data_IF_464452226926
#
_entry.id   IF_464452226926
#
_cell.length_a   1.000
_cell.length_b   1.000
_cell.length_c   1.000
_cell.angle_alpha   90.00
_cell.angle_beta   90.00
_cell.angle_gamma   90.00
#
_symmetry.space_group_name_H-M   'P 1'
#
loop_
_entity.id
_entity.type
_entity.pdbx_description
1 polymer ?
#
# COMPACT_ATOMS: atom_id res chain seq x y z
N UNK A 1 -2.19 1.09 13.65
CA UNK A 1 -2.78 1.70 12.92
C UNK A 1 -4.16 2.23 13.50
N UNK A 2 -4.61 3.41 14.43
CA UNK A 2 -6.05 3.97 14.89
C UNK A 2 -6.86 4.16 13.37
N UNK A 3 -7.04 3.27 12.44
CA UNK A 3 -7.55 4.15 11.26
C UNK A 3 -8.78 2.71 11.21
N UNK A 4 -10.28 3.13 11.19
CA UNK A 4 -11.09 2.50 10.74
C UNK A 4 -11.19 1.68 9.18
N UNK A 5 -11.34 0.07 9.18
CA UNK A 5 -11.44 -0.53 7.77
C UNK A 5 -12.27 0.61 6.76
N UNK A 6 -13.29 1.01 6.92
CA UNK A 6 -13.58 1.63 6.02
C UNK A 6 -12.86 2.95 5.49
N UNK A 7 -12.85 3.65 6.67
CA UNK A 7 -11.91 4.72 6.01
C UNK A 7 -10.26 4.22 5.35
N UNK A 8 -9.76 2.78 5.23
CA UNK A 8 -8.90 2.17 4.97
C UNK A 8 -9.18 1.96 3.29
N UNK A 9 -10.44 1.49 3.34
CA UNK A 9 -10.83 1.13 2.20
C UNK A 9 -11.04 2.10 0.86
N UNK A 10 -11.97 3.40 1.66
CA UNK A 10 -11.73 4.44 0.82
C UNK A 10 -10.79 4.86 0.48
N UNK A 11 -9.42 4.78 0.80
CA UNK A 11 -8.24 5.48 0.51
C UNK A 11 -7.53 4.76 -0.09
N UNK A 12 -7.34 3.41 0.07
CA UNK A 12 -6.94 2.71 -1.03
C UNK A 12 -7.44 2.75 -2.43
N UNK A 13 -8.81 3.03 -2.87
CA UNK A 13 -9.61 3.40 -3.84
C UNK A 13 -9.50 4.78 -4.22
N UNK A 14 -9.39 5.50 -3.44
CA UNK A 14 -8.55 6.79 -4.24
C UNK A 14 -6.85 6.54 -4.70
N UNK A 15 -6.64 6.33 -4.32
CA UNK A 15 -5.12 5.93 -4.58
C UNK A 15 -5.05 5.02 -6.04
N UNK A 16 -5.82 3.65 -5.93
CA UNK A 16 -5.85 3.25 -6.77
C UNK A 16 -6.36 3.84 -8.25
N UNK A 17 -7.37 4.94 -8.26
CA UNK A 17 -8.13 5.56 -9.09
C UNK A 17 -7.34 6.76 -9.55
N UNK A 18 -6.39 6.92 -8.74
CA UNK A 18 -5.10 7.91 -9.17
C UNK A 18 -3.41 7.45 -9.54
N UNK A 19 -4.09 6.10 -10.14
CA UNK A 19 -2.90 5.19 -10.85
C UNK A 19 -1.74 4.92 -9.35
N UNK A 20 -1.29 5.20 -8.68
CA UNK A 20 -0.73 4.87 -8.01
C UNK A 20 -0.46 3.91 -7.15
N UNK A 21 -1.57 2.49 -6.46
CA UNK A 21 -1.78 1.60 -6.49
C UNK A 21 -2.42 1.07 -7.15
N UNK A 22 -2.39 -0.69 -7.51
CA UNK A 22 -3.16 -1.30 -8.26
C UNK A 22 -3.61 -2.57 -7.67
N UNK A 23 -4.68 -3.29 -7.65
CA UNK A 23 -5.16 -4.36 -7.01
C UNK A 23 -5.32 -5.79 -7.15
N UNK A 24 -5.22 -6.41 -6.29
CA UNK A 24 -5.40 -7.95 -7.81
C UNK A 24 -5.93 -8.54 -6.16
N UNK A 25 -7.19 -9.37 -6.81
CA UNK A 25 -8.29 -10.06 -5.79
C UNK A 25 -7.00 -11.37 -6.04
N UNK A 26 -7.81 -12.19 -5.18
CA UNK A 26 -6.76 -14.01 -4.57
C UNK A 26 -8.22 -14.28 -3.53
N UNK A 27 -9.14 -14.76 -4.40
CA UNK A 27 -9.96 -15.65 -3.41
C UNK A 27 -11.01 -14.59 -2.32
N UNK A 28 -11.28 -14.22 -1.53
CA UNK A 28 -11.75 -13.36 -0.52
C UNK A 28 -10.75 -12.38 0.13
N UNK A 29 -9.45 -12.21 -0.56
CA UNK A 29 -8.87 -11.26 -0.59
C UNK A 29 -8.63 -10.20 -1.62
N UNK A 30 -8.36 -9.26 -1.33
CA UNK A 30 -7.78 -7.92 -2.13
C UNK A 30 -6.33 -7.28 -1.66
N UNK A 31 -5.59 -7.80 -2.72
CA UNK A 31 -3.86 -7.02 -2.41
C UNK A 31 -4.18 -5.87 -3.17
N UNK A 32 -3.31 -5.02 -2.55
CA UNK A 32 -3.00 -3.54 -2.71
C UNK A 32 -1.53 -3.77 -2.74
N UNK A 33 -1.14 -2.74 -3.95
CA UNK A 33 0.53 -2.93 -4.46
C UNK A 33 0.67 -1.45 -4.78
N UNK A 34 2.09 -0.90 -4.92
CA UNK A 34 2.24 -0.11 -5.61
C UNK A 34 2.58 -0.02 -6.97
N UNK A 35 1.78 0.63 -7.60
CA UNK A 35 2.09 1.13 -9.10
C UNK A 35 3.10 1.09 -9.59
N UNK A 36 3.68 0.60 -10.95
CA UNK A 36 4.80 0.76 -11.55
C UNK A 36 5.17 1.86 -12.32
N UNK A 37 4.28 2.98 -12.32
CA UNK A 37 3.87 4.47 -12.56
C UNK A 37 3.48 4.36 -14.25
N UNK A 38 3.59 3.43 -14.73
CA UNK A 38 2.88 3.28 -16.22
C UNK A 38 1.38 3.67 -16.86
N UNK A 39 0.43 4.09 -15.61
CA UNK A 39 -0.80 5.00 -15.87
C UNK A 39 -0.66 6.33 -16.23
N UNK A 40 0.46 6.80 -15.93
CA UNK A 40 0.66 8.42 -15.96
C UNK A 40 2.13 8.79 -15.63
N UNK A 41 2.49 9.92 -16.11
CA UNK A 41 3.75 10.44 -16.38
C UNK A 41 3.87 11.27 -15.01
N UNK A 42 2.69 11.50 -13.98
CA UNK A 42 2.49 12.26 -12.91
C UNK A 42 2.58 11.19 -11.93
N UNK A 43 1.84 9.74 -12.81
CA UNK A 43 2.15 8.88 -11.53
C UNK A 43 3.04 8.13 -11.37
N UNK A 44 3.77 8.18 -12.31
CA UNK A 44 5.25 7.71 -12.58
C UNK A 44 6.04 8.86 -11.42
N UNK A 45 6.11 10.93 -11.25
CA UNK A 45 6.82 10.93 -11.25
C UNK A 45 6.57 11.28 -9.37
N UNK A 46 5.06 11.51 -8.98
CA UNK A 46 5.14 10.81 -8.07
C UNK A 46 5.50 9.62 -7.27
N UNK A 47 5.34 8.81 -7.57
CA UNK A 47 5.82 7.58 -6.98
C UNK A 47 7.48 7.54 -6.94
N UNK A 48 8.27 8.38 -7.86
CA UNK A 48 8.90 8.29 -7.47
C UNK A 48 9.72 9.27 -6.61
N UNK A 49 9.21 10.37 -6.61
CA UNK A 49 9.06 11.42 -5.13
C UNK A 49 8.97 10.86 -3.87
N UNK A 50 7.82 10.31 -3.48
CA UNK A 50 7.31 9.17 -2.90
C UNK A 50 8.69 8.39 -1.73
N UNK A 51 9.57 7.91 -3.06
CA UNK A 51 10.09 6.50 -2.67
C UNK A 51 11.54 7.11 -2.21
N UNK A 52 11.72 8.40 -2.46
CA UNK A 52 12.80 9.29 -1.97
C UNK A 52 12.63 9.82 -0.51
N UNK A 53 11.45 10.61 -0.50
CA UNK A 53 11.11 11.20 0.65
C UNK A 53 10.75 10.18 1.59
N UNK A 54 10.18 9.14 1.49
CA UNK A 54 9.71 7.74 2.92
C UNK A 54 11.11 6.79 3.02
N UNK A 55 11.90 6.96 2.38
CA UNK A 55 13.07 6.36 2.31
C UNK A 55 14.05 6.51 3.92
N UNK A 56 13.63 7.63 4.26
CA UNK A 56 14.45 7.98 5.90
C UNK A 56 13.51 8.28 6.91
N UNK A 57 12.07 7.93 6.56
CA UNK A 57 11.19 8.16 7.36
C UNK A 57 10.96 6.83 8.45
N UNK A 58 11.54 7.04 9.91
CA UNK A 58 11.60 6.27 11.05
C UNK A 58 10.31 5.37 11.05
N UNK A 59 9.03 5.94 11.31
CA UNK A 59 7.83 5.28 11.01
C UNK A 59 8.19 4.05 10.16
N UNK A 60 8.23 4.21 8.99
CA UNK A 60 8.10 4.00 7.89
C UNK A 60 9.23 2.78 8.12
N UNK A 61 10.99 3.01 8.49
CA UNK A 61 11.47 1.89 8.51
C UNK A 61 11.01 0.48 9.77
N UNK A 62 10.44 1.14 11.24
CA UNK A 62 10.19 0.24 12.04
C UNK A 62 8.84 -0.68 11.33
N UNK A 63 8.08 0.28 10.78
CA UNK A 63 6.30 -1.01 9.81
C UNK A 63 7.46 -2.28 9.06
N UNK A 64 8.47 -1.63 8.13
CA UNK A 64 9.63 -2.79 6.85
C UNK A 64 10.14 -3.35 7.78
N UNK A 65 10.83 -3.25 8.80
CA UNK A 65 11.39 -4.59 9.78
C UNK A 65 10.66 -5.23 10.38
N UNK A 66 9.43 -4.60 10.40
CA UNK A 66 8.01 -6.03 11.40
C UNK A 66 7.54 -6.53 10.29
N UNK A 67 7.56 -5.90 8.87
CA UNK A 67 6.48 -7.05 7.95
C UNK A 67 6.85 -8.70 7.64
N UNK A 68 8.08 -8.76 7.81
CA UNK A 68 8.23 -10.19 7.61
C UNK A 68 7.56 -11.07 8.50
N UNK A 69 7.70 -10.51 9.97
CA UNK A 69 6.59 -11.32 10.95
C UNK A 69 5.10 -11.29 11.30
N UNK A 70 4.58 -10.47 10.23
CA UNK A 70 3.15 -10.21 9.48
C UNK A 70 3.05 -11.36 8.84
N UNK A 71 2.18 -12.25 9.24
CA UNK A 71 1.83 -13.53 8.67
C UNK A 71 0.18 -12.97 8.59
N UNK A 72 -0.36 -13.54 6.96
CA UNK A 72 -1.84 -12.81 7.64
C UNK A 72 -3.01 -14.08 7.51
N UNK A 73 -2.57 -15.36 7.46
CA UNK A 73 -2.35 -16.02 7.68
C UNK A 73 -2.65 -17.09 9.17
N UNK A 74 -2.16 -16.15 10.01
CA UNK A 74 -1.92 -16.35 11.21
C UNK A 74 -3.06 -15.00 12.21
N UNK A 75 -3.48 -14.17 11.27
CA UNK A 75 -3.76 -12.69 12.12
C UNK A 75 -5.23 -13.29 11.75
N UNK A 76 -5.72 -13.82 10.26
CA UNK A 76 -6.98 -13.87 9.99
C UNK A 76 -7.77 -14.88 10.17
N UNK A 77 -6.98 -16.04 11.07
CA UNK A 77 -7.87 -16.79 11.09
C UNK A 77 -8.44 -18.09 10.17
N UNK A 78 -8.25 -17.65 8.93
CA UNK A 78 -8.79 -18.77 7.84
C UNK A 78 -8.26 -20.01 7.25
#
# INVERSE_FOLDING_TARGET
LRVAQPTVSKHLKILENAGLVVSKKEGLWVNYCLADGSASPYAASMLGNLRHWLDHDPELKEIIEKLPDIRRDLICNI
#
